data_IF_946869530432
#
_entry.id   IF_946869530432
#
_cell.length_a   1.000
_cell.length_b   1.000
_cell.length_c   1.000
_cell.angle_alpha   90.00
_cell.angle_beta   90.00
_cell.angle_gamma   90.00
#
_symmetry.space_group_name_H-M   'P 1'
#
loop_
_entity.id
_entity.type
_entity.pdbx_description
1 polymer ?
#
# COMPACT_ATOMS: atom_id res chain seq x y z
N UNK A 1 3.43 -18.04 -10.20
CA UNK A 1 2.67 -19.15 -9.94
C UNK A 1 2.93 -19.73 -11.69
N UNK A 2 3.12 -21.11 -11.89
CA UNK A 2 3.00 -21.89 -12.89
C UNK A 2 1.64 -22.62 -13.37
N UNK A 3 0.82 -22.75 -14.72
CA UNK A 3 0.48 -23.40 -14.81
C UNK A 3 1.30 -24.97 -15.26
N UNK A 4 0.37 -26.05 -14.61
CA UNK A 4 1.42 -27.51 -15.27
C UNK A 4 0.66 -28.26 -14.86
N UNK A 5 0.12 -29.57 -15.16
CA UNK A 5 -0.07 -31.28 -14.97
C UNK A 5 0.62 -31.48 -13.96
N UNK A 6 0.05 -32.02 -13.14
CA UNK A 6 0.19 -32.93 -11.76
C UNK A 6 -0.13 -34.87 -11.95
N UNK A 7 0.84 -34.92 -13.22
CA UNK A 7 0.26 -36.88 -13.55
C UNK A 7 0.49 -37.18 -12.03
N UNK A 8 -0.05 -38.63 -12.49
CA UNK A 8 -0.28 -40.00 -11.13
C UNK A 8 1.12 -40.02 -10.73
N UNK A 9 0.97 -39.62 -9.76
CA UNK A 9 2.50 -40.41 -9.08
C UNK A 9 3.59 -39.15 -9.10
N UNK A 10 3.16 -37.85 -9.55
CA UNK A 10 4.06 -37.07 -9.33
C UNK A 10 4.17 -36.28 -7.79
N UNK A 11 5.67 -36.25 -7.72
CA UNK A 11 5.65 -35.62 -5.95
C UNK A 11 5.94 -34.60 -5.78
N UNK A 12 5.79 -34.26 -4.61
CA UNK A 12 6.14 -32.69 -4.30
C UNK A 12 7.50 -31.89 -4.59
N UNK A 13 8.43 -32.49 -4.93
CA UNK A 13 9.96 -32.55 -5.54
C UNK A 13 10.01 -32.18 -7.04
N UNK A 14 9.65 -33.21 -7.70
CA UNK A 14 9.46 -33.47 -8.76
C UNK A 14 8.61 -32.04 -9.29
N UNK A 15 7.69 -32.02 -8.48
CA UNK A 15 6.85 -30.30 -9.20
C UNK A 15 7.58 -29.24 -9.23
N UNK A 16 8.25 -29.25 -8.14
CA UNK A 16 9.40 -27.90 -7.42
C UNK A 16 10.21 -28.19 -8.81
N UNK A 17 10.65 -29.11 -9.12
CA UNK A 17 12.14 -29.16 -10.35
C UNK A 17 11.68 -28.51 -11.65
N UNK A 18 10.59 -29.02 -12.07
CA UNK A 18 9.14 -28.84 -13.19
C UNK A 18 8.68 -27.79 -13.38
N UNK A 19 8.42 -26.88 -12.00
CA UNK A 19 8.23 -25.47 -12.05
C UNK A 19 9.52 -24.65 -11.91
N UNK A 20 10.62 -24.75 -11.50
CA UNK A 20 12.13 -24.37 -11.61
C UNK A 20 11.99 -24.39 -13.01
N UNK A 21 12.57 -25.35 -13.42
CA UNK A 21 13.03 -25.47 -14.57
C UNK A 21 12.21 -25.05 -15.98
N UNK A 22 10.73 -24.29 -15.87
CA UNK A 22 10.24 -23.38 -16.76
C UNK A 22 10.81 -21.76 -16.48
N UNK A 23 11.14 -21.61 -15.69
CA UNK A 23 11.43 -19.92 -15.09
C UNK A 23 12.99 -20.45 -15.35
N UNK A 24 14.32 -21.59 -15.80
CA UNK A 24 15.10 -21.12 -14.84
C UNK A 24 15.62 -20.99 -13.25
N UNK A 25 15.12 -21.66 -12.87
CA UNK A 25 15.45 -21.25 -11.85
C UNK A 25 16.14 -22.34 -10.87
N UNK A 26 17.64 -22.01 -10.68
CA UNK A 26 18.12 -22.92 -9.85
C UNK A 26 17.71 -23.65 -8.65
N UNK A 27 17.67 -24.88 -8.20
CA UNK A 27 17.22 -25.17 -7.05
C UNK A 27 18.84 -26.06 -6.24
N UNK A 28 18.86 -25.83 -5.44
CA UNK A 28 20.30 -26.30 -4.52
C UNK A 28 19.24 -27.05 -2.72
N UNK A 29 19.91 -28.54 -3.25
CA UNK A 29 19.19 -29.11 -1.67
C UNK A 29 20.48 -29.43 -1.12
N UNK A 30 20.01 -29.64 0.20
CA UNK A 30 20.76 -30.06 1.42
C UNK A 30 21.21 -31.81 1.20
N UNK A 31 22.07 -32.16 1.80
CA UNK A 31 22.31 -33.48 1.79
C UNK A 31 21.47 -34.88 2.52
N UNK A 32 20.44 -33.80 2.96
CA UNK A 32 19.44 -34.68 3.41
C UNK A 32 18.21 -34.64 2.35
N UNK A 33 18.26 -33.94 1.48
CA UNK A 33 17.39 -33.95 0.03
C UNK A 33 16.27 -32.67 0.43
N UNK A 34 16.33 -31.86 1.55
CA UNK A 34 16.01 -31.06 1.77
C UNK A 34 16.19 -29.85 1.29
N UNK A 35 15.33 -28.35 0.83
CA UNK A 35 15.50 -27.82 -0.29
C UNK A 35 16.48 -26.63 0.70
N UNK A 36 17.69 -26.23 0.04
CA UNK A 36 18.55 -25.04 0.57
C UNK A 36 17.91 -23.98 0.05
N UNK A 37 18.06 -24.12 -1.60
CA UNK A 37 18.24 -22.27 -2.46
C UNK A 37 16.91 -22.52 -3.47
N UNK A 38 15.98 -21.83 -3.99
CA UNK A 38 15.56 -21.71 -4.96
C UNK A 38 15.48 -20.06 -5.44
N UNK A 39 15.71 -20.34 -7.09
CA UNK A 39 15.98 -18.96 -7.33
C UNK A 39 16.98 -17.95 -6.58
N UNK A 40 18.42 -18.67 -6.33
CA UNK A 40 19.66 -18.38 -5.26
C UNK A 40 18.98 -17.79 -4.04
N UNK A 41 17.65 -17.63 -3.98
CA UNK A 41 17.05 -17.72 -2.37
C UNK A 41 17.32 -18.42 -1.52
N UNK A 42 18.71 -18.39 -0.58
CA UNK A 42 18.85 -19.58 0.66
C UNK A 42 17.86 -20.05 1.46
N UNK A 43 17.72 -20.59 2.77
CA UNK A 43 17.49 -20.12 3.53
C UNK A 43 18.11 -19.56 4.65
N UNK A 44 17.60 -19.13 5.68
CA UNK A 44 18.23 -18.05 6.91
C UNK A 44 17.82 -19.03 8.34
N UNK A 45 18.86 -18.26 8.75
CA UNK A 45 18.42 -19.16 10.62
C UNK A 45 16.91 -18.84 10.89
N UNK A 46 16.23 -20.13 11.48
CA UNK A 46 14.97 -20.20 11.50
C UNK A 46 14.17 -20.36 10.03
N UNK A 47 14.61 -20.46 9.02
CA UNK A 47 13.26 -19.86 8.02
C UNK A 47 14.35 -20.81 6.59
N UNK A 48 13.02 -21.71 6.36
CA UNK A 48 13.43 -22.88 5.62
C UNK A 48 12.46 -22.72 4.46
N UNK A 49 12.54 -23.77 3.23
CA UNK A 49 12.01 -23.62 2.52
C UNK A 49 11.02 -25.26 2.55
N UNK A 50 9.91 -25.02 2.74
CA UNK A 50 8.90 -26.05 2.69
C UNK A 50 7.53 -25.92 1.71
N UNK A 51 7.19 -27.38 1.58
CA UNK A 51 6.19 -27.31 0.48
C UNK A 51 4.55 -27.45 1.30
N UNK A 52 3.80 -26.74 0.64
CA UNK A 52 2.05 -26.36 1.45
C UNK A 52 1.22 -26.67 0.04
N UNK A 53 0.11 -26.98 0.55
CA UNK A 53 -1.19 -27.83 0.18
C UNK A 53 -2.23 -26.53 0.54
N UNK A 54 -2.79 -26.26 -1.11
CA UNK A 54 -4.02 -25.31 -0.52
C UNK A 54 -5.27 -26.25 -0.07
N UNK A 55 -5.68 -25.96 1.17
CA UNK A 55 -6.73 -26.78 0.86
C UNK A 55 -8.29 -25.92 0.69
N UNK A 56 -9.85 -26.88 0.67
CA UNK A 56 -10.61 -25.90 -0.16
C UNK A 56 -11.30 -24.66 0.26
N UNK A 57 -11.24 -24.44 1.70
CA UNK A 57 -10.82 -23.48 2.59
C UNK A 57 -10.15 -22.32 2.24
N UNK A 58 -9.46 -22.34 1.49
CA UNK A 58 -8.11 -21.65 1.46
C UNK A 58 -6.85 -21.33 2.47
N UNK A 59 -7.01 -22.61 3.14
CA UNK A 59 -6.14 -22.74 3.88
C UNK A 59 -4.69 -23.59 3.78
N UNK A 60 -3.60 -22.46 3.62
CA UNK A 60 -1.80 -23.49 3.61
C UNK A 60 -1.57 -24.33 4.97
N UNK A 61 -1.49 -25.31 4.26
CA UNK A 61 -1.12 -26.49 5.26
C UNK A 61 0.17 -26.89 4.60
N UNK A 62 1.36 -27.08 5.85
CA UNK A 62 2.79 -27.75 5.66
C UNK A 62 2.64 -29.12 5.08
N UNK A 63 3.63 -30.08 4.38
CA UNK A 63 3.76 -31.08 4.02
C UNK A 63 4.88 -31.44 4.35
N UNK A 64 4.86 -32.93 5.05
CA UNK A 64 5.86 -33.18 6.21
C UNK A 64 7.06 -33.85 5.00
N UNK A 65 6.72 -34.59 3.93
CA UNK A 65 7.68 -35.20 3.11
C UNK A 65 7.33 -35.20 2.35
N UNK A 66 7.55 -33.74 0.90
CA UNK A 66 7.68 -33.63 -0.24
C UNK A 66 8.18 -34.71 -0.78
N UNK A 67 8.51 -35.45 -0.64
CA UNK A 67 9.52 -36.47 -2.09
C UNK A 67 8.72 -37.56 -1.62
N UNK A 68 7.47 -38.05 -0.86
CA UNK A 68 6.87 -39.13 -0.66
C UNK A 68 5.67 -38.49 -1.27
N UNK A 69 4.99 -37.17 -1.34
CA UNK A 69 3.82 -36.81 -1.44
C UNK A 69 3.66 -36.69 -2.35
N UNK A 70 2.49 -37.39 -3.06
CA UNK A 70 1.95 -37.46 -4.51
C UNK A 70 0.79 -36.34 -4.83
N UNK A 71 1.30 -35.53 -5.89
CA UNK A 71 0.30 -33.86 -5.95
C UNK A 71 -0.33 -34.02 -7.08
N UNK A 72 -0.67 -35.51 -7.25
CA UNK A 72 -1.67 -35.15 -8.64
C UNK A 72 -3.29 -34.94 -8.16
N UNK A 73 -3.24 -34.70 -6.75
CA UNK A 73 -5.09 -34.73 -6.57
C UNK A 73 -5.00 -33.13 -6.07
N UNK A 74 -4.01 -32.53 -5.90
CA UNK A 74 -3.85 -31.12 -5.10
C UNK A 74 -4.04 -30.20 -6.88
N UNK A 75 -4.98 -29.04 -6.90
CA UNK A 75 -5.30 -27.87 -7.57
C UNK A 75 -3.70 -27.25 -7.62
N UNK A 76 -3.39 -26.72 -6.50
CA UNK A 76 -2.74 -25.53 -6.08
C UNK A 76 -1.77 -26.37 -4.72
N UNK A 77 -0.33 -26.51 -5.00
CA UNK A 77 0.76 -26.35 -4.29
C UNK A 77 1.88 -25.13 -4.27
N UNK A 78 2.43 -24.83 -2.83
CA UNK A 78 3.52 -23.71 -2.92
C UNK A 78 4.52 -24.08 -2.51
N UNK A 79 5.61 -23.86 -2.72
CA UNK A 79 7.03 -23.99 -2.23
C UNK A 79 7.00 -22.59 -1.37
N UNK A 80 7.68 -22.31 -0.30
CA UNK A 80 7.85 -21.34 0.24
C UNK A 80 8.52 -21.13 1.15
N UNK A 81 9.50 -20.35 1.67
CA UNK A 81 10.41 -19.56 3.03
C UNK A 81 9.38 -19.48 4.16
N UNK A 82 9.47 -20.34 5.12
CA UNK A 82 8.98 -19.98 6.40
C UNK A 82 9.85 -19.74 7.95
N UNK A 83 9.25 -18.76 8.86
CA UNK A 83 9.86 -19.01 9.78
C UNK A 83 8.98 -19.54 10.93
N UNK A 84 9.49 -20.38 11.91
CA UNK A 84 8.54 -20.77 12.94
C UNK A 84 7.70 -19.73 14.11
N UNK A 85 6.43 -20.19 13.38
CA UNK A 85 5.04 -19.55 13.91
C UNK A 85 4.36 -18.67 12.80
N UNK A 86 5.07 -18.42 11.56
CA UNK A 86 4.70 -17.32 10.87
C UNK A 86 3.43 -18.42 9.61
N UNK A 87 2.75 -17.81 9.11
CA UNK A 87 2.02 -18.63 8.16
C UNK A 87 1.93 -18.26 7.12
N UNK A 88 1.92 -18.72 5.93
CA UNK A 88 2.07 -18.60 4.43
C UNK A 88 1.07 -17.09 3.98
N UNK A 89 1.75 -16.12 3.51
CA UNK A 89 0.72 -15.45 3.10
C UNK A 89 -0.12 -16.09 2.51
N UNK A 90 -1.50 -16.46 2.28
CA UNK A 90 -2.37 -16.66 1.30
C UNK A 90 -2.82 -15.95 0.08
N UNK A 91 -2.81 -17.01 -0.69
CA UNK A 91 -3.19 -16.11 -2.17
C UNK A 91 -4.67 -15.91 -2.29
N UNK A 92 -5.00 -15.49 -1.51
CA UNK A 92 -6.76 -15.16 -1.06
C UNK A 92 -6.44 -13.57 -1.41
N UNK A 93 -7.79 -12.55 -1.83
CA UNK A 93 -7.93 -11.03 -1.56
C UNK A 93 -8.69 -11.06 -0.32
N UNK A 94 -8.84 -9.58 0.10
CA UNK A 94 -9.79 -8.99 1.34
C UNK A 94 -10.84 -9.78 1.51
N UNK A 95 -11.37 -10.14 0.58
CA UNK A 95 -13.20 -10.90 0.68
C UNK A 95 -12.93 -12.75 0.24
N UNK A 96 -11.68 -13.37 1.16
CA UNK A 96 -10.76 -14.79 1.19
C UNK A 96 -11.20 -15.02 -0.43
N UNK A 97 -11.53 -14.58 -0.94
CA UNK A 97 -11.45 -15.33 -2.89
C UNK A 97 -10.19 -15.49 -3.19
N UNK A 98 -9.62 -16.83 -3.90
CA UNK A 98 -8.33 -17.73 -4.17
C UNK A 98 -8.32 -16.40 -6.09
N UNK A 99 -7.47 -16.11 -5.74
CA UNK A 99 -6.61 -15.12 -6.87
C UNK A 99 -5.68 -15.96 -7.76
N UNK A 100 -5.62 -16.11 -8.81
CA UNK A 100 -4.81 -16.51 -9.41
C UNK A 100 -3.16 -15.54 -10.13
N UNK A 101 -2.37 -15.79 -10.68
CA UNK A 101 -1.37 -15.53 -11.81
C UNK A 101 -2.07 -15.23 -13.25
N UNK A 102 -3.06 -14.39 -13.25
CA UNK A 102 -3.73 -13.71 -14.50
C UNK A 102 -3.07 -13.51 -16.05
N UNK A 103 -1.35 -13.15 -15.50
CA UNK A 103 -0.55 -12.69 -16.05
C UNK A 103 1.02 -13.44 -16.42
N UNK A 104 1.78 -14.05 -17.61
CA UNK A 104 3.05 -14.44 -17.69
C UNK A 104 3.94 -12.89 -18.15
N UNK A 105 4.53 -12.47 -17.52
CA UNK A 105 5.08 -10.64 -17.49
C UNK A 105 4.49 -9.92 -18.17
N UNK A 106 2.80 -9.81 -18.01
CA UNK A 106 2.37 -8.65 -18.75
C UNK A 106 1.30 -9.34 -19.79
N UNK A 107 1.50 -10.65 -19.85
CA UNK A 107 0.69 -11.44 -21.27
C UNK A 107 -0.01 -12.19 -20.77
N UNK A 108 -1.49 -12.31 -21.21
CA UNK A 108 -2.43 -12.56 -21.19
C UNK A 108 -2.62 -14.72 -21.37
N UNK A 109 -3.10 -15.50 -21.01
CA UNK A 109 -3.09 -16.74 -21.64
C UNK A 109 -2.80 -16.74 -22.94
N UNK A 110 -3.20 -15.67 -24.40
CA UNK A 110 -3.51 -15.77 -25.15
C UNK A 110 -2.17 -15.31 -25.95
N UNK A 111 -0.82 -14.87 -24.90
CA UNK A 111 0.07 -14.11 -25.46
C UNK A 111 -0.09 -12.58 -25.92
N UNK A 112 -1.36 -12.15 -25.66
CA UNK A 112 -1.79 -10.75 -25.79
C UNK A 112 -1.29 -9.93 -24.42
N UNK A 113 -0.97 -8.34 -24.60
CA UNK A 113 -0.50 -7.20 -23.32
C UNK A 113 -2.49 -7.80 -22.45
N UNK A 114 -1.80 -7.52 -21.36
CA UNK A 114 -3.04 -7.55 -20.09
C UNK A 114 -3.78 -6.36 -20.14
N UNK A 115 -5.23 -6.27 -20.13
CA UNK A 115 -5.98 -5.28 -19.92
C UNK A 115 -6.25 -5.37 -18.79
N UNK A 116 -5.71 -3.95 -18.02
CA UNK A 116 -6.33 -4.05 -16.45
C UNK A 116 -7.16 -3.14 -16.08
N UNK A 117 -7.88 -3.01 -15.64
CA UNK A 117 -8.87 -1.79 -14.89
C UNK A 117 -8.23 -1.64 -12.77
N UNK A 118 -8.31 -0.32 -12.81
CA UNK A 118 -7.90 -0.05 -11.90
C UNK A 118 -9.42 0.62 -10.99
N UNK A 119 -10.16 0.52 -9.99
CA UNK A 119 -11.32 1.22 -9.32
C UNK A 119 -11.16 1.85 -8.19
N UNK A 120 -9.83 2.54 -7.59
CA UNK A 120 -9.77 3.31 -6.71
C UNK A 120 -8.05 4.52 -7.03
N UNK A 121 -7.90 5.06 -6.47
CA UNK A 121 -6.86 5.71 -6.17
C UNK A 121 -5.76 4.80 -5.53
N UNK A 122 -5.73 4.42 -4.64
CA UNK A 122 -4.25 3.61 -3.90
C UNK A 122 -4.16 2.23 -4.67
N UNK A 123 -5.47 1.67 -5.46
CA UNK A 123 -5.36 0.39 -6.11
C UNK A 123 -4.80 0.88 -7.56
N UNK A 124 -4.84 2.02 -7.74
CA UNK A 124 -3.85 2.34 -9.40
C UNK A 124 -2.64 2.45 -9.12
N UNK A 125 -2.01 3.17 -7.93
CA UNK A 125 -0.98 3.49 -7.47
C UNK A 125 -0.22 2.26 -6.95
N UNK A 126 -0.67 1.44 -6.60
CA UNK A 126 0.20 -0.26 -5.98
C UNK A 126 -0.01 -0.62 -7.46
N UNK A 127 -0.64 -0.79 -8.34
CA UNK A 127 -0.52 -1.26 -9.88
C UNK A 127 0.68 -1.04 -10.20
N UNK A 128 0.60 0.36 -10.28
CA UNK A 128 1.76 1.13 -11.11
C UNK A 128 2.77 0.66 -10.54
N UNK A 129 3.01 0.67 -9.17
CA UNK A 129 4.11 0.91 -8.52
C UNK A 129 5.14 -0.69 -8.75
N UNK A 130 4.17 -2.07 -9.06
CA UNK A 130 4.77 -2.81 -9.22
C UNK A 130 5.10 -2.93 -10.66
N UNK A 131 4.84 -2.14 -11.88
CA UNK A 131 4.69 -2.00 -13.10
C UNK A 131 3.78 -2.69 -13.72
N UNK A 132 2.87 -2.74 -13.27
CA UNK A 132 1.52 -2.31 -13.99
C UNK A 132 0.24 -1.21 -14.94
N UNK A 133 1.50 0.05 -14.75
CA UNK A 133 0.75 0.72 -15.51
C UNK A 133 1.05 0.89 -17.40
N UNK A 134 1.34 -0.27 -17.89
CA UNK A 134 1.48 -0.45 -19.45
C UNK A 134 0.49 -1.53 -19.38
N UNK A 135 -0.48 -1.55 -18.57
CA UNK A 135 -1.53 -2.71 -19.30
C UNK A 135 -2.83 -2.18 -18.61
N UNK A 136 -2.68 -0.59 -17.95
CA UNK A 136 -4.13 -0.19 -17.65
C UNK A 136 -4.76 0.09 -18.81
N UNK A 137 -6.05 0.19 -18.87
CA UNK A 137 -6.88 0.40 -20.43
C UNK A 137 -8.30 1.05 -18.90
N UNK A 138 -8.45 1.17 -18.10
CA UNK A 138 -9.38 2.29 -17.16
C UNK A 138 -8.95 2.29 -15.96
N UNK A 139 -9.77 3.31 -15.49
CA UNK A 139 -9.23 3.57 -14.04
C UNK A 139 -10.48 4.52 -13.35
N UNK A 140 -10.84 4.46 -12.08
CA UNK A 140 -11.43 5.44 -11.48
C UNK A 140 -11.55 6.84 -12.05
N UNK A 141 -12.19 7.74 -11.93
CA UNK A 141 -11.81 9.37 -12.29
C UNK A 141 -11.05 10.16 -11.31
N UNK A 142 -10.98 9.62 -10.05
CA UNK A 142 -9.98 10.41 -8.86
C UNK A 142 -8.34 9.55 -8.85
N UNK A 143 -8.21 8.66 -9.83
CA UNK A 143 -6.70 8.43 -10.01
C UNK A 143 -6.31 9.41 -10.67
N UNK A 144 -5.20 9.53 -10.37
CA UNK A 144 -4.30 10.79 -11.06
C UNK A 144 -2.88 10.77 -10.55
N UNK A 145 -2.63 9.83 -10.65
CA UNK A 145 -0.60 9.37 -10.35
C UNK A 145 -0.58 7.89 -10.68
N UNK A 146 0.32 7.57 -11.23
CA UNK A 146 1.80 8.52 -11.43
C UNK A 146 1.37 9.37 -13.03
N UNK A 147 2.16 10.67 -13.02
CA UNK A 147 2.16 11.78 -14.42
C UNK A 147 2.02 10.54 -15.65
N UNK A 148 2.94 9.31 -15.78
CA UNK A 148 2.09 8.48 -16.72
C UNK A 148 1.09 8.22 -16.92
N UNK A 149 0.34 7.89 -16.13
CA UNK A 149 -1.08 7.41 -16.10
C UNK A 149 -2.22 8.96 -16.40
N UNK A 150 -1.67 9.69 -16.11
CA UNK A 150 -2.58 11.31 -16.70
C UNK A 150 -2.61 11.57 -17.76
N UNK A 151 -0.69 11.51 -18.24
CA UNK A 151 -0.40 11.65 -19.66
C UNK A 151 -1.44 10.59 -21.13
N UNK A 152 -1.53 9.15 -20.21
CA UNK A 152 -2.48 8.50 -20.65
C UNK A 152 -3.81 8.52 -20.93
N UNK A 153 -4.26 9.17 -19.71
CA UNK A 153 -5.64 9.78 -19.58
C UNK A 153 -5.92 10.32 -20.49
N UNK A 154 -5.30 12.02 -20.85
CA UNK A 154 -5.35 12.42 -21.55
C UNK A 154 -5.42 12.57 -22.90
N UNK A 155 -4.36 11.93 -23.43
CA UNK A 155 -4.30 10.91 -25.05
C UNK A 155 -5.92 9.94 -25.24
N UNK A 156 -6.56 9.52 -23.99
CA UNK A 156 -7.87 9.04 -24.38
C UNK A 156 -7.21 7.79 -24.36
N UNK A 157 -6.26 7.23 -23.99
CA UNK A 157 -5.41 6.09 -23.90
C UNK A 157 -6.20 4.69 -22.51
N UNK A 158 -6.82 5.68 -21.81
CA UNK A 158 -6.87 4.95 -20.62
C UNK A 158 -8.79 5.73 -20.65
N UNK A 159 -9.52 4.62 -20.15
CA UNK A 159 -11.02 5.04 -20.12
C UNK A 159 -11.25 5.36 -18.48
N UNK A 160 -12.61 6.26 -18.20
CA UNK A 160 -12.92 6.64 -16.96
C UNK A 160 -13.73 5.92 -17.00
N UNK A 161 -14.12 5.03 -15.88
CA UNK A 161 -14.74 3.53 -15.83
C UNK A 161 -15.58 3.30 -14.22
N UNK A 162 -15.80 4.67 -14.23
CA UNK A 162 -16.72 5.31 -12.63
C UNK A 162 -16.05 5.98 -11.79
N UNK A 163 -16.31 6.41 -10.33
CA UNK A 163 -15.70 7.01 -9.08
C UNK A 163 -15.16 5.65 -8.07
N UNK A 164 -14.92 6.54 -7.41
CA UNK A 164 -14.57 5.21 -5.75
C UNK A 164 -15.46 5.17 -5.01
N UNK A 165 -16.88 5.76 -5.17
CA UNK A 165 -17.80 5.08 -4.46
C UNK A 165 -18.97 4.88 -5.49
N UNK A 166 -18.67 4.80 -6.81
CA UNK A 166 -19.89 4.91 -8.28
C UNK A 166 -19.35 3.99 -9.03
N UNK A 167 -18.37 2.99 -9.14
CA UNK A 167 -18.17 1.98 -10.07
C UNK A 167 -18.90 1.55 -11.11
N UNK A 168 -19.10 2.19 -12.26
CA UNK A 168 -20.09 1.98 -13.05
C UNK A 168 -19.29 0.09 -14.09
N UNK A 169 -20.11 -0.88 -14.04
CA UNK A 169 -20.16 -2.08 -14.05
C UNK A 169 -20.55 -2.21 -16.26
N UNK A 170 -21.25 -1.49 -16.57
CA UNK A 170 -21.28 -1.42 -17.90
C UNK A 170 -20.12 -0.73 -18.72
N UNK A 171 -19.36 0.27 -18.29
CA UNK A 171 -18.22 0.46 -18.64
C UNK A 171 -16.79 -0.18 -18.62
N UNK A 172 -16.68 -0.64 -17.27
CA UNK A 172 -15.83 -1.69 -17.22
C UNK A 172 -16.06 -2.85 -18.15
N UNK A 173 -17.37 -3.68 -18.35
CA UNK A 173 -17.25 -4.55 -18.98
C UNK A 173 -17.20 -4.62 -20.89
N UNK A 174 -17.43 -3.06 -21.07
CA UNK A 174 -17.01 -2.51 -22.17
C UNK A 174 -15.77 -2.05 -22.82
N UNK A 175 -14.98 -2.31 -21.52
CA UNK A 175 -13.00 -2.55 -22.07
C UNK A 175 -12.62 -3.98 -22.14
N UNK A 176 -13.25 -4.92 -21.89
CA UNK A 176 -13.17 -6.04 -22.05
C UNK A 176 -11.97 -6.79 -20.96
N UNK A 177 -12.06 -6.50 -19.88
CA UNK A 177 -10.55 -6.46 -19.13
C UNK A 177 -10.64 -7.82 -18.69
N UNK A 178 -9.23 -8.41 -18.86
CA UNK A 178 -8.49 -9.61 -17.92
C UNK A 178 -8.48 -9.61 -16.73
N UNK A 179 -8.51 -8.59 -15.91
CA UNK A 179 -8.44 -8.40 -14.71
C UNK A 179 -8.92 -6.85 -14.05
N UNK A 180 -9.81 -7.05 -12.83
CA UNK A 180 -10.20 -5.55 -12.42
C UNK A 180 -9.59 -5.34 -10.67
N UNK A 181 -9.08 -4.65 -10.44
CA UNK A 181 -8.62 -4.31 -8.93
C UNK A 181 -9.36 -3.73 -8.55
N UNK A 182 -9.74 -3.90 -7.36
CA UNK A 182 -10.53 -3.21 -6.20
C UNK A 182 -9.94 -2.75 -5.09
N UNK A 183 -10.64 -1.85 -4.33
CA UNK A 183 -10.17 -1.82 -2.45
C UNK A 183 -10.82 -2.54 -1.90
N UNK A 184 -10.72 -3.17 -0.86
CA UNK A 184 -11.26 -3.44 0.02
C UNK A 184 -11.96 -3.01 1.23
N UNK A 185 -11.34 -1.66 1.46
CA UNK A 185 -12.32 -0.69 2.30
C UNK A 185 -13.52 -0.17 1.84
N UNK A 186 -14.02 -0.22 0.56
CA UNK A 186 -15.15 0.30 0.63
C UNK A 186 -16.37 -0.91 -0.02
N UNK A 187 -17.54 -0.88 0.73
CA UNK A 187 -18.66 -1.83 0.35
C UNK A 187 -19.05 -1.68 -1.21
N UNK A 188 -19.44 -0.94 -1.82
CA UNK A 188 -18.79 -0.82 -3.00
C UNK A 188 -18.69 -1.49 -4.09
N UNK A 189 -17.14 -1.65 -3.67
CA UNK A 189 -16.39 -2.57 -4.32
C UNK A 189 -16.55 -4.26 -4.06
N UNK A 190 -16.71 -3.92 -2.97
CA UNK A 190 -16.96 -5.70 -2.57
C UNK A 190 -18.35 -5.98 -3.32
N UNK A 191 -19.00 -5.23 -3.56
CA UNK A 191 -20.38 -5.75 -4.04
C UNK A 191 -20.05 -5.61 -5.47
N UNK A 192 -19.13 -4.89 -6.22
CA UNK A 192 -18.86 -4.62 -7.44
C UNK A 192 -17.98 -5.89 -8.11
N UNK A 193 -17.19 -6.68 -6.94
CA UNK A 193 -16.28 -7.25 -6.89
C UNK A 193 -17.48 -9.12 -7.14
N UNK A 194 -18.59 -9.27 -6.55
CA UNK A 194 -19.60 -10.34 -6.41
C UNK A 194 -19.64 -10.12 -8.20
N UNK A 195 -20.70 -9.33 -8.55
CA UNK A 195 -21.15 -9.10 -9.80
C UNK A 195 -19.99 -9.47 -11.17
N UNK A 196 -18.59 -9.20 -10.87
CA UNK A 196 -17.64 -9.65 -11.73
C UNK A 196 -17.59 -10.73 -12.10
N UNK A 197 -17.07 -11.40 -10.93
CA UNK A 197 -17.09 -12.75 -10.53
C UNK A 197 -18.46 -13.75 -10.82
N UNK A 198 -19.46 -13.31 -10.73
CA UNK A 198 -20.87 -14.01 -11.40
C UNK A 198 -20.89 -13.92 -12.91
N UNK A 199 -20.14 -12.77 -13.59
CA UNK A 199 -20.46 -12.66 -14.95
C UNK A 199 -18.95 -13.11 -15.86
N UNK A 200 -18.45 -14.08 -14.87
CA UNK A 200 -16.96 -14.55 -15.29
C UNK A 200 -15.48 -13.15 -15.76
N UNK A 201 -15.82 -12.32 -15.42
CA UNK A 201 -15.11 -11.27 -15.18
C UNK A 201 -13.73 -11.46 -14.04
N UNK A 202 -12.79 -11.54 -14.14
CA UNK A 202 -11.56 -11.68 -13.23
C UNK A 202 -11.70 -9.82 -12.70
N UNK A 203 -11.55 -10.55 -11.18
CA UNK A 203 -11.46 -9.72 -10.46
C UNK A 203 -10.44 -9.84 -9.06
N UNK A 204 -9.77 -8.44 -8.21
CA UNK A 204 -9.04 -9.59 -7.10
C UNK A 204 -9.58 -7.71 -6.11
N UNK A 205 -9.78 -7.88 -5.03
CA UNK A 205 -10.01 -7.39 -3.92
C UNK A 205 -8.69 -6.83 -3.05
N UNK A 206 -8.12 -5.82 -2.94
CA UNK A 206 -6.79 -5.56 -2.17
C UNK A 206 -7.79 -5.50 -0.88
N UNK A 207 -6.85 -6.18 0.02
CA UNK A 207 -6.88 -5.55 1.55
C UNK A 207 -7.06 -3.97 1.43
N UNK A 208 -7.97 -3.44 2.66
CA UNK A 208 -8.17 -2.23 3.22
C UNK A 208 -6.67 -1.54 3.83
N UNK A 209 -5.94 -1.08 3.17
CA UNK A 209 -4.44 -0.88 3.62
C UNK A 209 -4.09 -0.10 4.81
N UNK A 210 -4.51 -0.73 6.22
CA UNK A 210 -4.73 -0.22 7.34
C UNK A 210 -2.99 -0.08 8.16
N UNK A 211 -2.37 -1.22 7.85
CA UNK A 211 -0.83 -1.28 8.52
C UNK A 211 0.15 -1.48 7.08
N UNK A 212 1.10 -1.30 7.43
CA UNK A 212 2.04 -1.62 6.61
C UNK A 212 1.99 -3.17 5.76
N UNK A 213 2.02 -3.74 6.82
CA UNK A 213 1.72 -5.12 6.43
C UNK A 213 0.70 -5.63 5.34
N UNK A 214 -0.53 -4.80 5.44
CA UNK A 214 -1.55 -4.97 4.61
C UNK A 214 -0.87 -4.41 2.85
N UNK A 215 -0.58 -3.19 3.02
CA UNK A 215 0.18 -2.66 1.79
C UNK A 215 0.79 -3.62 1.13
N UNK A 216 1.92 -3.87 1.86
CA UNK A 216 3.35 -5.03 1.49
C UNK A 216 2.38 -6.01 0.65
N UNK A 217 1.14 -6.97 1.37
CA UNK A 217 0.32 -7.98 0.29
C UNK A 217 -0.20 -7.40 -0.17
N UNK A 218 -0.47 -5.76 -0.50
CA UNK A 218 -1.33 -5.18 -1.58
C UNK A 218 -0.61 -5.44 -2.82
N UNK A 219 1.10 -5.01 -2.79
CA UNK A 219 1.85 -4.93 -3.59
C UNK A 219 2.67 -6.13 -3.89
N UNK A 220 2.24 -7.36 -3.21
CA UNK A 220 2.98 -9.32 -3.75
C UNK A 220 1.49 -9.21 -4.41
N UNK A 221 0.30 -8.82 -3.53
CA UNK A 221 -1.09 -9.44 -4.65
C UNK A 221 -0.84 -8.87 -6.09
N UNK A 222 -0.83 -7.55 -6.02
CA UNK A 222 -0.71 -6.59 -7.18
C UNK A 222 0.20 -7.74 -8.30
N UNK A 223 0.96 -7.64 -7.77
CA UNK A 223 2.62 -8.09 -8.69
C UNK A 223 2.49 -9.12 -9.15
N UNK A 224 1.94 -10.47 -8.24
CA UNK A 224 1.39 -11.43 -8.38
C UNK A 224 0.52 -12.27 -9.46
N UNK A 225 -0.47 -11.26 -9.22
CA UNK A 225 -1.65 -11.12 -10.13
C UNK A 225 -0.85 -11.10 -11.82
N UNK A 226 -0.44 -9.82 -12.02
CA UNK A 226 -0.13 -9.25 -13.35
C UNK A 226 1.44 -9.91 -13.76
N UNK A 227 1.85 -11.05 -13.37
CA UNK A 227 3.02 -11.95 -13.28
C UNK A 227 4.79 -10.92 -13.42
N UNK A 228 4.28 -10.54 -12.29
CA UNK A 228 5.60 -10.03 -12.07
C UNK A 228 5.97 -10.23 -10.52
N UNK A 229 5.75 -10.95 -10.08
CA UNK A 229 6.32 -11.50 -8.23
C UNK A 229 7.71 -10.96 -7.89
N UNK A 230 8.67 -10.92 -8.64
CA UNK A 230 9.90 -10.32 -8.70
C UNK A 230 10.33 -9.21 -8.30
N UNK A 231 9.84 -8.86 -9.61
CA UNK A 231 9.66 -6.83 -9.72
C UNK A 231 8.70 -7.10 -7.96
N UNK A 232 7.65 -7.46 -7.95
CA UNK A 232 6.78 -7.01 -6.48
C UNK A 232 7.75 -7.33 -5.26
N UNK A 233 8.71 -8.69 -5.60
CA UNK A 233 9.63 -8.36 -4.05
C UNK A 233 10.24 -7.99 -3.58
N UNK A 234 11.48 -7.48 -5.04
CA UNK A 234 12.44 -6.19 -4.55
C UNK A 234 11.65 -4.96 -4.40
N UNK A 235 10.59 -4.72 -4.87
CA UNK A 235 9.56 -3.22 -4.70
C UNK A 235 9.09 -3.42 -3.39
N UNK A 236 8.81 -4.01 -2.98
CA UNK A 236 8.75 -4.75 -1.42
C UNK A 236 9.42 -4.99 -0.22
N UNK A 237 10.64 -4.78 -0.70
CA UNK A 237 12.03 -5.21 -0.15
C UNK A 237 12.42 -3.70 0.35
N UNK A 238 12.40 -2.56 -0.72
CA UNK A 238 12.77 -1.14 -0.73
C UNK A 238 12.01 -0.55 -0.10
N UNK A 239 10.27 -0.71 -0.12
CA UNK A 239 9.76 -0.06 0.61
C UNK A 239 9.36 -0.56 2.16
N UNK A 240 9.00 -1.77 2.67
CA UNK A 240 10.38 -2.24 3.48
C UNK A 240 11.33 -1.58 4.56
N UNK A 241 12.48 -1.67 3.90
CA UNK A 241 13.73 -0.89 3.97
C UNK A 241 13.62 0.53 4.88
N UNK A 242 12.55 1.02 3.62
CA UNK A 242 12.50 2.54 3.60
C UNK A 242 11.52 2.92 4.55
N UNK A 243 10.57 2.13 4.94
CA UNK A 243 9.63 2.39 6.36
C UNK A 243 11.02 1.91 7.72
N UNK A 244 11.38 1.14 7.42
CA UNK A 244 12.16 0.97 8.98
C UNK A 244 13.13 2.07 9.34
N UNK A 245 13.80 2.58 7.80
CA UNK A 245 14.80 4.01 8.03
C UNK A 245 14.16 4.42 8.61
N UNK A 246 12.95 5.35 8.13
CA UNK A 246 12.10 6.49 8.75
C UNK A 246 11.94 6.10 9.84
N UNK A 247 11.31 5.06 10.65
CA UNK A 247 11.33 4.66 12.26
C UNK A 247 12.37 4.91 12.72
N UNK A 248 13.29 4.65 12.21
CA UNK A 248 14.76 4.28 12.97
C UNK A 248 15.09 4.96 13.98
N UNK A 249 15.39 6.17 12.37
CA UNK A 249 15.44 7.68 12.66
C UNK A 249 14.76 8.76 13.81
N UNK A 250 13.65 8.37 13.21
CA UNK A 250 12.42 9.52 14.09
C UNK A 250 12.39 8.93 15.54
N UNK A 251 12.28 10.04 16.91
CA UNK A 251 12.57 10.08 17.97
C UNK A 251 10.82 10.88 18.39
N UNK A 252 9.93 10.29 18.31
CA UNK A 252 9.08 10.62 18.67
C UNK A 252 7.90 10.26 19.86
N UNK A 253 8.90 9.51 20.49
CA UNK A 253 8.27 9.28 21.90
C UNK A 253 7.11 9.75 22.66
N UNK A 254 6.02 9.19 23.04
CA UNK A 254 5.16 10.29 23.66
C UNK A 254 4.56 11.27 22.96
N UNK A 255 4.78 11.50 22.12
CA UNK A 255 4.05 12.79 21.68
C UNK A 255 2.43 12.21 21.18
N UNK A 256 2.12 13.31 21.78
CA UNK A 256 0.21 13.84 21.60
C UNK A 256 -0.45 14.02 20.33
N UNK A 257 -0.54 13.47 19.22
CA UNK A 257 -0.79 13.70 17.86
C UNK A 257 -2.67 13.60 17.88
N UNK A 258 -3.33 14.88 17.47
CA UNK A 258 -4.36 15.16 17.02
C UNK A 258 -4.38 15.22 15.84
N UNK A 259 -4.77 14.18 14.57
CA UNK A 259 -5.47 14.15 12.90
C UNK A 259 -6.78 14.87 13.26
N UNK A 260 -6.63 15.74 11.92
CA UNK A 260 -8.16 16.30 11.63
C UNK A 260 -7.64 16.51 10.07
N UNK A 261 -9.50 16.19 9.69
CA UNK A 261 -9.74 16.32 8.39
C UNK A 261 -10.13 17.90 7.97
N UNK A 262 -9.50 18.77 7.42
CA UNK A 262 -9.60 19.99 7.25
C UNK A 262 -9.70 20.29 9.05
N UNK A 263 -10.15 22.17 8.50
CA UNK A 263 -10.41 22.89 9.87
C UNK A 263 -12.50 22.61 10.55
N UNK A 264 -12.46 22.60 11.65
CA UNK A 264 -14.27 22.70 11.78
C UNK A 264 -14.26 22.49 13.22
N UNK A 265 -15.37 22.77 14.22
CA UNK A 265 -15.48 22.42 15.37
C UNK A 265 -16.18 20.99 15.78
N UNK A 266 -16.01 20.37 14.64
CA UNK A 266 -16.28 18.37 14.54
C UNK A 266 -15.30 17.64 13.42
N UNK A 267 -14.31 18.19 13.52
CA UNK A 267 -13.86 17.46 12.17
C UNK A 267 -13.47 15.74 12.57
N UNK A 268 -13.86 15.21 11.38
CA UNK A 268 -13.18 13.92 10.92
C UNK A 268 -11.89 13.72 11.48
N UNK A 269 -11.94 12.89 12.22
CA UNK A 269 -10.48 12.44 12.97
C UNK A 269 -10.03 10.92 12.59
N UNK A 270 -9.08 10.38 12.75
CA UNK A 270 -8.09 8.90 12.84
C UNK A 270 -8.68 7.99 14.05
N UNK A 271 -9.06 7.42 14.00
CA UNK A 271 -9.05 6.15 14.89
C UNK A 271 -8.22 4.65 14.89
N UNK A 272 -8.14 3.78 16.01
CA UNK A 272 -7.29 2.88 16.17
C UNK A 272 -6.92 2.34 14.44
N UNK A 273 -7.79 1.86 14.08
CA UNK A 273 -8.48 0.75 12.54
C UNK A 273 -7.89 2.06 11.23
N UNK A 274 -7.10 3.01 12.22
CA UNK A 274 -6.74 3.53 10.44
C UNK A 274 -5.59 3.99 10.61
N UNK A 275 -4.84 3.72 8.70
CA UNK A 275 -3.42 4.20 8.53
C UNK A 275 -2.57 4.97 9.14
N UNK A 276 -3.54 6.40 9.46
CA UNK A 276 -2.83 7.61 10.62
C UNK A 276 -2.30 7.00 11.54
N UNK A 277 -2.96 6.24 12.43
CA UNK A 277 -3.01 6.04 13.63
C UNK A 277 -1.68 5.07 13.64
N UNK A 278 -1.93 4.04 12.57
CA UNK A 278 -0.27 2.86 12.09
C UNK A 278 0.93 3.45 12.20
N UNK A 279 0.55 4.93 11.21
CA UNK A 279 2.05 5.30 10.73
C UNK A 279 2.52 6.16 12.11
N UNK A 280 1.66 7.36 12.89
CA UNK A 280 2.17 7.62 13.78
C UNK A 280 2.35 6.94 15.17
N UNK A 281 2.01 5.71 15.17
CA UNK A 281 2.42 4.32 16.19
C UNK A 281 3.95 3.92 16.10
N UNK A 282 4.21 3.58 14.36
CA UNK A 282 5.61 3.35 14.42
C UNK A 282 6.06 4.18 14.47
N UNK A 283 6.34 5.77 14.27
CA UNK A 283 7.03 6.31 14.43
C UNK A 283 7.29 6.72 15.93
N UNK A 284 6.74 5.83 16.76
CA UNK A 284 6.68 6.24 18.49
C UNK A 284 5.74 7.21 18.94
N UNK A 285 4.82 8.04 18.37
CA UNK A 285 4.09 8.93 18.44
C UNK A 285 2.79 8.26 18.95
N UNK A 286 1.49 8.76 19.60
CA UNK A 286 0.78 8.77 20.31
C UNK A 286 -0.75 9.32 19.38
N UNK A 287 -1.48 8.68 19.26
CA UNK A 287 -2.67 9.35 18.60
C UNK A 287 -3.68 9.27 19.24
N UNK A 288 -4.14 10.81 20.01
CA UNK A 288 -4.95 11.10 20.83
C UNK A 288 -6.23 10.17 21.23
N UNK A 289 -6.74 9.50 20.05
CA UNK A 289 -8.35 9.08 19.59
C UNK A 289 -8.38 8.04 19.13
N UNK A 290 -6.88 6.90 19.35
CA UNK A 290 -6.83 6.22 18.96
C UNK A 290 -7.51 4.67 19.30
N UNK A 291 -7.92 5.16 20.74
CA UNK A 291 -9.12 3.95 21.79
C UNK A 291 -10.22 4.43 21.26
N UNK A 292 -11.00 5.87 20.43
CA UNK A 292 -12.41 6.19 20.63
C UNK A 292 -13.04 5.12 19.24
N UNK A 293 -12.46 5.17 18.35
CA UNK A 293 -13.02 4.53 17.43
C UNK A 293 -11.97 3.37 16.38
N UNK A 294 -12.36 2.53 16.09
CA UNK A 294 -12.05 1.79 14.64
C UNK A 294 -11.75 2.13 13.32
N UNK A 295 -12.73 3.01 13.50
CA UNK A 295 -12.44 3.66 11.92
C UNK A 295 -12.64 5.43 12.15
N UNK A 296 -12.73 5.92 11.14
CA UNK A 296 -12.83 7.29 10.75
C UNK A 296 -13.73 8.07 11.46
N UNK A 297 -14.00 9.00 12.33
CA UNK A 297 -15.15 9.08 13.42
C UNK A 297 -15.00 11.22 13.55
N UNK A 298 -15.82 11.45 13.58
CA UNK A 298 -16.48 12.88 14.46
C UNK A 298 -15.93 13.43 15.43
N UNK A 299 -14.68 13.89 16.25
CA UNK A 299 -14.20 14.25 17.06
C UNK A 299 -14.62 15.83 17.41
N UNK A 300 -15.06 16.05 18.99
CA UNK A 300 -15.56 17.23 19.44
C UNK A 300 -14.40 17.74 19.64
N UNK A 301 -14.78 19.25 19.78
CA UNK A 301 -13.60 20.03 20.06
C UNK A 301 -13.11 19.81 21.58
N UNK A 302 -14.29 19.85 22.53
CA UNK A 302 -13.69 19.80 23.88
C UNK A 302 -12.88 18.78 24.37
N UNK A 303 -13.21 17.12 23.71
CA UNK A 303 -12.42 16.17 23.89
C UNK A 303 -10.98 16.01 22.79
N UNK A 304 -10.62 17.36 21.78
CA UNK A 304 -9.19 17.58 21.87
C UNK A 304 -8.32 18.53 22.60
N UNK A 305 -9.58 19.33 23.19
CA UNK A 305 -9.02 20.04 24.27
C UNK A 305 -8.19 19.29 25.64
N UNK A 306 -9.09 18.48 25.99
CA UNK A 306 -8.68 17.76 27.55
C UNK A 306 -7.77 16.53 27.26
N UNK A 307 -7.48 16.36 25.70
CA UNK A 307 -6.62 15.35 25.91
C UNK A 307 -5.18 16.08 25.62
N UNK A 308 -5.01 17.88 25.08
CA UNK A 308 -3.78 18.38 25.13
C UNK A 308 -2.82 17.99 24.27
N UNK A 309 -3.43 18.04 22.97
CA UNK A 309 -2.18 17.75 22.41
C UNK A 309 -0.77 18.36 22.27
N UNK A 310 0.32 17.59 21.75
CA UNK A 310 1.34 18.28 21.46
C UNK A 310 1.92 18.81 19.79
N UNK A 311 0.93 18.22 19.26
CA UNK A 311 1.14 18.34 17.38
C UNK A 311 -0.34 18.31 17.12
N UNK A 312 -0.91 19.54 16.00
CA UNK A 312 -1.75 19.00 15.42
C UNK A 312 -1.66 19.12 14.02
N UNK A 313 -2.20 17.85 13.28
CA UNK A 313 -2.05 18.07 11.78
C UNK A 313 -3.71 18.01 11.29
N UNK A 314 -3.04 19.23 10.00
CA UNK A 314 -4.92 19.04 8.94
C UNK A 314 -4.59 18.64 8.26
N UNK A 315 -5.29 18.07 7.51
CA UNK A 315 -5.01 17.51 5.99
C UNK A 315 -6.62 17.94 5.10
N UNK A 316 -5.86 19.17 4.67
CA UNK A 316 -6.73 19.93 3.72
C UNK A 316 -7.17 19.22 1.84
N UNK A 317 -7.99 18.72 1.85
CA UNK A 317 -8.90 18.60 0.51
C UNK A 317 -8.64 19.34 -0.45
N UNK A 318 -9.57 21.09 0.36
CA UNK A 318 -10.52 21.59 -1.03
C UNK A 318 -9.23 22.78 -2.08
N UNK A 319 -8.24 23.53 -1.58
CA UNK A 319 -7.19 24.21 -2.34
C UNK A 319 -5.78 23.98 -1.87
N UNK A 320 -4.76 24.28 -2.60
CA UNK A 320 -3.29 24.12 -2.18
C UNK A 320 -2.99 25.66 -1.71
N UNK A 321 -2.58 25.29 -0.40
CA UNK A 321 -2.10 26.54 0.51
C UNK A 321 -0.76 26.82 -0.12
N UNK A 322 -0.61 28.12 -0.92
CA UNK A 322 0.48 28.68 -1.24
C UNK A 322 1.10 29.51 -0.68
N UNK A 323 0.71 30.84 0.17
CA UNK A 323 0.65 31.43 1.44
C UNK A 323 0.88 31.16 2.76
N UNK A 324 1.67 32.10 3.15
CA UNK A 324 1.76 32.29 4.73
C UNK A 324 0.20 33.40 5.58
N UNK A 325 -0.47 33.46 4.15
CA UNK A 325 -1.76 34.51 4.58
C UNK A 325 -2.53 33.76 4.63
N UNK A 326 -2.67 32.69 3.78
CA UNK A 326 -4.11 31.22 3.82
C UNK A 326 -3.77 30.68 4.72
N UNK A 327 -2.65 30.05 5.19
CA UNK A 327 -2.44 29.15 6.29
C UNK A 327 -2.71 30.15 7.43
N UNK A 328 -2.58 31.27 7.41
CA UNK A 328 -3.00 32.05 8.91
C UNK A 328 -4.62 32.46 9.14
N UNK A 329 -5.11 32.31 7.46
CA UNK A 329 -6.29 32.39 7.59
C UNK A 329 -7.37 31.58 7.96
N UNK A 330 -6.62 29.98 7.39
CA UNK A 330 -7.55 28.92 8.12
C UNK A 330 -7.01 28.74 9.31
N UNK A 331 -6.32 28.67 10.30
CA UNK A 331 -5.69 28.49 12.05
C UNK A 331 -6.56 29.41 11.99
N UNK A 332 -6.58 30.95 11.81
CA UNK A 332 -7.48 32.00 12.64
C UNK A 332 -8.89 31.48 12.60
N UNK A 333 -9.46 30.24 12.02
CA UNK A 333 -10.72 29.51 12.29
C UNK A 333 -11.05 28.65 13.40
N UNK A 334 -9.32 27.95 13.59
CA UNK A 334 -9.48 27.14 14.98
C UNK A 334 -10.11 27.82 16.46
N UNK A 335 -10.96 26.75 16.54
CA UNK A 335 -11.92 27.42 18.02
C UNK A 335 -11.05 28.02 19.24
N UNK A 336 -11.74 28.64 20.03
CA UNK A 336 -10.92 28.99 21.07
C UNK A 336 -9.79 27.81 22.24
N UNK A 337 -10.86 26.54 22.15
CA UNK A 337 -10.33 25.72 23.16
C UNK A 337 -8.99 25.43 22.07
N UNK A 338 -8.91 25.43 20.62
CA UNK A 338 -8.05 24.75 20.52
C UNK A 338 -6.50 25.75 20.37
N UNK A 339 -6.96 26.79 20.35
CA UNK A 339 -5.83 27.75 19.91
C UNK A 339 -5.16 27.50 22.12
N UNK A 340 -6.04 27.05 22.50
CA UNK A 340 -5.14 27.00 24.23
C UNK A 340 -4.11 25.83 24.05
N UNK A 341 -4.20 24.41 23.21
CA UNK A 341 -3.63 23.22 23.51
C UNK A 341 -1.72 23.75 23.11
N UNK A 342 -1.15 22.73 23.90
CA UNK A 342 0.12 22.91 23.51
C UNK A 342 0.59 23.13 21.78
N UNK A 343 0.02 22.08 20.83
CA UNK A 343 0.35 22.76 19.75
C UNK A 343 0.41 23.64 19.18
N UNK A 344 -0.96 24.12 19.64
CA UNK A 344 -1.02 26.04 19.01
C UNK A 344 -0.01 26.81 19.49
N UNK A 345 -0.36 26.99 20.88
CA UNK A 345 0.69 27.53 21.87
C UNK A 345 2.28 27.44 21.15
N UNK A 346 2.55 26.53 20.70
CA UNK A 346 4.13 26.23 20.61
C UNK A 346 4.48 26.02 18.97
N UNK A 347 3.24 26.36 18.25
CA UNK A 347 3.22 26.52 16.59
C UNK A 347 3.22 25.08 16.44
N UNK A 348 3.39 23.75 16.87
CA UNK A 348 3.42 22.56 16.34
C UNK A 348 1.69 22.39 15.66
N UNK A 349 1.43 23.52 14.43
CA UNK A 349 0.14 23.19 14.03
C UNK A 349 0.75 22.90 12.75
N UNK A 350 0.54 21.82 11.57
CA UNK A 350 0.93 21.27 10.15
C UNK A 350 0.14 21.63 9.11
N UNK A 351 -0.43 21.98 8.48
CA UNK A 351 -1.82 21.81 7.48
C UNK A 351 -1.02 21.49 5.95
N UNK A 352 -1.56 20.22 5.68
CA UNK A 352 -0.81 19.33 4.55
C UNK A 352 -2.33 19.91 3.09
N UNK A 353 -1.92 20.49 2.15
CA UNK A 353 -2.65 20.34 1.16
C UNK A 353 -2.07 20.51 -0.33
N UNK A 354 -2.83 20.03 -1.01
CA UNK A 354 -2.82 19.78 -2.78
C UNK A 354 -1.96 18.85 -2.40
N UNK A 355 -1.24 18.58 -3.22
CA UNK A 355 -0.56 16.55 -3.07
C UNK A 355 0.16 16.12 -1.86
N UNK A 356 0.64 17.13 -1.38
CA UNK A 356 0.67 16.88 0.60
C UNK A 356 -0.63 15.95 1.07
N UNK A 357 -1.77 16.75 1.00
CA UNK A 357 -2.77 16.22 1.27
C UNK A 357 -3.26 14.97 0.82
N UNK A 358 -3.16 15.03 -0.37
CA UNK A 358 -3.42 13.62 -1.46
C UNK A 358 -2.71 12.10 -0.70
N UNK A 359 -1.10 12.85 -0.28
CA UNK A 359 0.05 11.59 0.13
C UNK A 359 -0.75 11.44 1.34
N UNK A 360 -1.37 11.70 2.13
CA UNK A 360 -1.89 11.42 3.45
C UNK A 360 -3.50 10.86 3.41
N UNK A 361 -3.71 11.24 2.52
CA UNK A 361 -5.38 10.71 2.17
C UNK A 361 -5.55 9.11 1.90
N UNK A 362 -4.20 8.83 0.94
CA UNK A 362 -4.44 7.55 0.30
C UNK A 362 -3.64 6.67 1.04
N UNK A 363 -4.15 5.23 1.51
CA UNK A 363 -3.68 4.01 1.70
C UNK A 363 -3.07 3.60 0.91
N UNK A 364 -2.03 3.50 0.00
CA UNK A 364 -1.24 3.01 -1.28
C UNK A 364 0.12 2.78 -1.26
N UNK A 365 0.18 2.74 -2.39
CA UNK A 365 2.01 2.57 -2.57
C UNK A 365 2.98 3.79 -2.31
N UNK A 366 2.34 4.71 -2.21
CA UNK A 366 2.98 5.87 -0.87
C UNK A 366 3.20 6.35 -0.04
N UNK A 367 2.56 5.41 0.35
CA UNK A 367 3.24 4.97 2.78
C UNK A 367 4.50 5.80 3.06
N UNK A 368 5.35 4.90 2.39
CA UNK A 368 6.97 5.09 3.29
C UNK A 368 6.31 6.42 2.75
N UNK A 369 6.66 7.64 1.57
CA UNK A 369 6.68 8.66 1.74
C UNK A 369 5.92 9.55 2.29
N UNK A 370 4.49 9.24 2.94
CA UNK A 370 3.65 9.68 3.80
C UNK A 370 4.04 9.46 5.23
N UNK A 371 4.80 8.27 5.39
CA UNK A 371 5.46 8.53 6.97
C UNK A 371 6.71 9.23 6.88
N UNK A 372 7.49 9.83 6.10
CA UNK A 372 8.60 10.02 6.03
C UNK A 372 8.12 11.59 5.96
N UNK A 373 7.35 12.13 5.51
CA UNK A 373 6.86 13.35 5.65
C UNK A 373 6.40 14.01 7.05
N UNK A 374 5.59 12.96 7.44
CA UNK A 374 4.98 13.14 9.02
C UNK A 374 6.37 13.20 9.67
N UNK A 375 7.18 12.09 9.29
CA UNK A 375 8.59 12.44 10.57
C UNK A 375 9.34 13.23 10.40
N UNK A 376 9.37 13.88 9.33
CA UNK A 376 10.76 15.34 9.10
C UNK A 376 9.58 16.05 9.87
N UNK A 377 8.47 16.43 9.26
CA UNK A 377 7.68 17.83 10.27
C UNK A 377 7.43 17.80 11.67
N UNK A 378 7.19 16.33 12.50
CA UNK A 378 7.63 16.38 13.83
C UNK A 378 8.52 16.30 14.33
N UNK A 379 9.81 15.98 13.68
CA UNK A 379 11.17 15.81 14.53
C UNK A 379 11.87 16.41 13.40
N UNK A 380 12.01 17.33 12.87
CA UNK A 380 13.15 18.06 11.91
C UNK A 380 14.64 17.79 12.22
N UNK A 381 14.90 17.71 13.37
CA UNK A 381 16.01 17.54 13.95
C UNK A 381 16.85 16.32 13.57
N UNK A 382 16.00 15.11 13.98
CA UNK A 382 16.80 13.83 13.50
C UNK A 382 16.86 13.56 12.28
N UNK A 383 16.13 13.97 11.57
CA UNK A 383 16.49 14.21 10.07
C UNK A 383 17.64 15.20 9.09
N UNK A 384 18.14 15.80 9.75
CA UNK A 384 18.75 17.21 9.23
C UNK A 384 20.52 16.21 8.52
N UNK A 385 20.46 15.13 8.40
CA UNK A 385 21.63 14.65 7.67
C UNK A 385 21.48 13.25 7.17
N UNK A 386 19.79 12.68 7.14
CA UNK A 386 19.93 11.46 6.43
C UNK A 386 18.64 11.35 5.71
N UNK A 387 18.17 10.76 4.47
CA UNK A 387 17.28 10.71 3.47
C UNK A 387 16.55 9.15 3.61
N UNK A 388 16.16 9.07 4.48
CA UNK A 388 15.44 7.73 4.56
C UNK A 388 14.63 6.97 3.39
N UNK A 389 13.94 7.69 2.48
CA UNK A 389 13.75 7.18 1.45
C UNK A 389 14.22 6.78 0.20
N UNK A 390 15.57 7.34 -0.04
CA UNK A 390 16.79 7.38 -1.35
C UNK A 390 16.52 5.72 -1.95
N UNK A 391 16.17 4.80 -1.19
CA UNK A 391 16.37 3.61 -1.61
C UNK A 391 14.96 2.97 -2.13
N UNK A 392 14.21 4.25 -2.41
CA UNK A 392 12.66 3.32 -3.02
C UNK A 392 12.64 3.79 -4.14
N UNK A 393 12.76 2.83 -5.32
CA UNK A 393 12.77 3.84 -7.10
C UNK A 393 12.04 4.69 -7.44
N UNK A 394 10.72 5.22 -6.96
CA UNK A 394 9.78 5.98 -7.32
C UNK A 394 9.11 6.97 -6.38
N UNK A 395 10.08 7.56 -5.71
CA UNK A 395 9.27 8.95 -5.06
C UNK A 395 8.56 10.00 -6.12
N UNK A 396 7.16 10.01 -4.93
CA UNK A 396 6.36 11.38 -5.58
C UNK A 396 6.93 12.48 -5.13
N UNK A 397 7.67 12.67 -4.31
CA UNK A 397 8.87 14.08 -3.89
C UNK A 397 10.30 13.72 -3.73
N UNK A 398 11.09 14.19 -3.93
CA UNK A 398 12.38 14.47 -4.34
C UNK A 398 13.35 14.41 -2.91
N UNK A 399 14.15 14.82 -2.65
CA UNK A 399 15.05 14.30 -1.02
C UNK A 399 14.71 16.23 -0.97
N UNK A 400 14.39 17.17 -1.33
CA UNK A 400 14.37 18.05 -1.57
C UNK A 400 12.28 19.01 -1.49
N UNK A 401 11.87 17.66 -1.22
CA UNK A 401 10.32 17.62 -1.31
C UNK A 401 9.98 18.64 -2.99
N UNK A 402 10.46 18.19 -4.03
CA UNK A 402 10.27 18.79 -5.19
C UNK A 402 9.70 17.89 -5.80
N UNK A 403 8.73 17.46 -6.13
CA UNK A 403 8.41 16.80 -7.53
C UNK A 403 8.85 17.41 -9.04
N UNK A 404 9.38 16.87 -9.52
CA UNK A 404 10.23 16.80 -10.84
C UNK A 404 9.78 17.44 -11.76
N UNK A 405 8.32 17.18 -11.84
CA UNK A 405 7.10 17.08 -12.40
C UNK A 405 5.63 18.14 -12.02
N UNK A 406 5.70 18.07 -10.82
CA UNK A 406 4.40 18.98 -9.97
C UNK A 406 4.92 20.41 -9.23
N UNK A 407 6.32 20.46 -9.00
CA UNK A 407 6.86 21.42 -8.02
C UNK A 407 7.08 21.41 -6.94
N UNK A 408 6.84 22.28 -5.88
CA UNK A 408 7.55 22.42 -4.18
C UNK A 408 6.45 22.21 -3.64
N UNK A 409 6.57 21.26 -2.42
CA UNK A 409 5.87 21.16 -1.43
C UNK A 409 6.04 22.29 -0.30
N UNK A 410 5.00 23.52 -0.23
CA UNK A 410 5.13 24.42 0.44
C UNK A 410 4.17 23.98 2.14
N UNK A 411 5.28 24.50 2.75
CA UNK A 411 4.84 24.07 4.38
C UNK A 411 4.64 25.37 5.09
N UNK A 412 3.47 25.50 5.56
CA UNK A 412 3.57 27.31 6.90
C UNK A 412 2.82 26.82 8.32
N UNK A 413 4.21 27.17 8.75
CA UNK A 413 4.41 26.89 10.74
C UNK A 413 3.99 28.22 11.11
N UNK A 414 3.21 28.28 12.22
CA UNK A 414 2.65 29.05 12.79
C UNK A 414 3.35 29.74 14.11
N UNK A 415 4.96 30.26 13.65
CA UNK A 415 5.86 31.30 14.61
C UNK A 415 6.88 31.38 13.33
N UNK A 416 7.15 32.65 12.88
CA UNK A 416 8.35 32.80 12.02
C UNK A 416 9.55 32.70 12.02
N UNK A 417 10.26 32.06 10.95
CA UNK A 417 11.60 31.23 10.69
C UNK A 417 11.45 29.62 10.65
N UNK A 418 11.57 29.22 9.13
CA UNK A 418 12.00 27.75 9.16
C UNK A 418 12.35 28.58 7.55
N UNK A 419 14.16 28.21 7.74
CA UNK A 419 14.50 27.90 6.12
C UNK A 419 14.93 26.65 6.10
N UNK A 420 14.71 25.83 5.12
CA UNK A 420 15.70 25.28 4.43
C UNK A 420 15.61 25.25 2.91
N UNK A 421 16.30 26.30 2.61
CA UNK A 421 17.63 26.46 1.48
C UNK A 421 18.89 27.19 2.28
N UNK A 422 19.20 26.97 2.08
CA UNK A 422 20.94 27.99 2.26
C UNK A 422 21.06 28.34 0.83
N UNK A 423 20.04 30.08 0.29
CA UNK A 423 20.68 31.11 1.43
C UNK A 423 19.73 31.55 2.38
#
# INVERSE_FOLDING_TARGET
WIEMEFPEGMTGDQALDAACAERSYPVVKNPDGSVYSVNSKTELEKVEWGMYVLDPSGNWSPVADPSGYDVSKEKIISWARTGAGSAMMPAVDQTGFTYYSYAKLGKNPLGEDLKVITLAPSVTETVCAVGGLDYIVGTDRYSDYPNGLVSRQNNVTISIVGGYTDPNFEKVVAENPDIVFLDGGTGEHVTMADKFRKSGINCVVLYNAVTTDDLLKNLWICASALGFPERGNDYITDVSEAINNVCRIADLQDKKVFVALGVSDSPYTAGSGTYITNMLESLGARNIFANDSNSWFMASKEAVYERQPDIIIIIHDAEQITSQREYRTLVSHFNDMWKRTPAYTNGEVYVFSGDAASLLSRAGARLPESLELLAKIMDPESFINEDPTDVVGVKYYNDSYNDPDNGYLRYVKAQGLLEWQRD
#
